data_IF_173009098083
#
_entry.id   IF_173009098083
#
_cell.length_a   1.000
_cell.length_b   1.000
_cell.length_c   1.000
_cell.angle_alpha   90.00
_cell.angle_beta   90.00
_cell.angle_gamma   90.00
#
_symmetry.space_group_name_H-M   'P 1'
#
loop_
_entity.id
_entity.type
_entity.pdbx_description
1 polymer ?
#
# COMPACT_ATOMS: atom_id res chain seq x y z
N UNK A 1 32.95 -1.68 -4.75
CA UNK A 1 32.55 -2.02 -3.18
C UNK A 1 31.11 -2.45 -3.11
N UNK A 2 30.54 -3.67 -3.58
CA UNK A 2 29.20 -4.01 -3.61
C UNK A 2 28.86 -4.83 -2.18
N UNK A 3 28.27 -3.73 -1.61
CA UNK A 3 27.04 -3.86 -0.11
C UNK A 3 26.44 -4.86 -0.63
N UNK A 4 26.38 -6.25 -0.40
CA UNK A 4 24.86 -7.18 -0.29
C UNK A 4 24.32 -7.17 0.93
N UNK A 5 23.40 -7.16 1.18
CA UNK A 5 22.77 -7.82 2.22
C UNK A 5 21.55 -8.32 2.61
N UNK A 6 22.09 -9.75 3.06
CA UNK A 6 21.15 -10.79 3.00
C UNK A 6 19.50 -10.40 3.44
N UNK A 7 18.63 -11.16 3.06
CA UNK A 7 17.39 -11.27 2.53
C UNK A 7 16.35 -11.08 4.38
N UNK A 8 17.87 -12.01 5.13
CA UNK A 8 16.97 -12.47 6.61
C UNK A 8 17.87 -11.64 7.88
N UNK A 9 18.10 -10.08 6.90
CA UNK A 9 18.21 -8.93 8.15
C UNK A 9 17.48 -8.26 8.04
N UNK A 10 16.34 -7.69 7.27
CA UNK A 10 15.70 -7.39 7.23
C UNK A 10 14.92 -7.45 8.74
N UNK A 11 15.25 -6.31 9.61
CA UNK A 11 14.65 -5.95 11.00
C UNK A 11 13.04 -5.98 11.21
N UNK A 12 12.60 -6.91 11.75
CA UNK A 12 11.44 -6.93 11.64
C UNK A 12 10.77 -5.36 11.79
N UNK A 13 10.54 -4.83 10.59
CA UNK A 13 9.64 -3.08 11.11
C UNK A 13 8.63 -3.14 12.14
N UNK A 14 8.37 -2.63 12.62
CA UNK A 14 7.07 -2.04 13.43
C UNK A 14 5.96 -2.76 12.48
N UNK A 15 4.98 -2.99 13.18
CA UNK A 15 3.79 -3.65 12.70
C UNK A 15 3.17 -2.22 11.57
N UNK A 16 3.70 -2.48 10.36
CA UNK A 16 2.80 -1.34 9.70
C UNK A 16 4.19 -0.79 8.89
N UNK A 17 5.01 -0.93 8.74
CA UNK A 17 6.25 -0.29 7.60
C UNK A 17 6.43 -1.51 6.71
N UNK A 18 5.98 -1.48 6.00
CA UNK A 18 6.77 -2.70 4.37
C UNK A 18 6.94 -1.87 3.39
N UNK A 19 8.43 -2.86 2.79
CA UNK A 19 8.87 -2.09 1.63
C UNK A 19 8.18 -2.01 0.68
N UNK A 20 8.49 -1.27 -0.18
CA UNK A 20 7.65 -0.52 -1.70
C UNK A 20 7.52 -1.91 -2.50
N UNK A 21 8.84 -2.54 -2.63
CA UNK A 21 8.60 -3.82 -4.04
C UNK A 21 7.78 -5.40 -3.27
N UNK A 22 6.97 -4.99 -1.87
CA UNK A 22 6.27 -5.82 -1.01
C UNK A 22 5.34 -5.66 -1.84
N UNK A 23 4.96 -4.27 -1.43
CA UNK A 23 3.39 -3.67 -2.27
C UNK A 23 3.27 -3.20 -3.37
N UNK A 24 3.96 -2.79 -4.18
CA UNK A 24 3.55 -3.19 -5.72
C UNK A 24 3.12 -4.28 -5.82
N UNK A 25 2.04 -4.01 -6.85
CA UNK A 25 1.11 -5.38 -7.48
C UNK A 25 0.57 -5.74 -6.14
N UNK A 26 0.04 -5.47 -5.21
CA UNK A 26 -0.99 -6.34 -4.12
C UNK A 26 -2.47 -5.81 -4.61
N UNK A 27 -3.29 -6.55 -4.37
CA UNK A 27 -4.31 -6.47 -4.59
C UNK A 27 -5.40 -4.88 -3.17
N UNK A 28 -5.48 -4.08 -3.44
CA UNK A 28 -6.13 -3.15 -2.51
C UNK A 28 -7.62 -3.37 -2.44
N UNK A 29 -7.91 -3.91 -1.57
CA UNK A 29 -9.49 -3.90 -1.12
C UNK A 29 -9.62 -3.45 -0.25
N UNK A 30 -11.22 -2.88 0.33
CA UNK A 30 -12.01 -2.71 1.65
C UNK A 30 -12.36 -3.75 2.78
N UNK A 31 -12.19 -3.56 3.82
CA UNK A 31 -13.02 -4.16 4.74
C UNK A 31 -14.76 -4.89 4.44
N UNK A 32 -15.07 -4.65 3.44
CA UNK A 32 -16.44 -5.27 2.83
C UNK A 32 -16.10 -6.24 1.89
N UNK A 33 -14.89 -6.56 1.80
CA UNK A 33 -14.24 -7.35 0.92
C UNK A 33 -14.33 -6.66 -0.87
N UNK A 34 -14.44 -5.40 -0.99
CA UNK A 34 -14.43 -4.71 -2.60
C UNK A 34 -13.19 -4.67 -2.99
N UNK A 35 -13.35 -4.93 -3.72
CA UNK A 35 -11.73 -4.39 -4.55
C UNK A 35 -11.70 -3.63 -5.06
N UNK A 36 -10.67 -2.48 -4.61
CA UNK A 36 -11.11 -1.09 -5.33
C UNK A 36 -10.25 -1.10 -6.23
N UNK A 37 -9.13 -1.86 -6.49
CA UNK A 37 -7.85 -1.84 -7.43
C UNK A 37 -6.42 -2.95 -6.96
N UNK A 38 -5.71 -2.31 -7.96
CA UNK A 38 -4.27 -3.14 -7.91
C UNK A 38 -3.45 -1.82 -7.47
N UNK A 39 -2.54 -1.92 -6.59
CA UNK A 39 -1.36 -0.73 -6.57
C UNK A 39 -0.17 -0.98 -7.61
N UNK A 40 -0.06 -0.24 -8.18
CA UNK A 40 0.26 -0.32 -9.61
C UNK A 40 2.19 0.61 -9.34
N UNK A 41 2.05 1.45 -8.44
CA UNK A 41 3.13 2.21 -8.00
C UNK A 41 3.40 2.36 -6.59
N UNK A 42 4.44 3.54 -5.94
CA UNK A 42 4.48 4.09 -4.65
C UNK A 42 5.21 5.50 -4.90
N UNK A 43 4.64 6.37 -3.98
CA UNK A 43 5.43 7.38 -4.51
C UNK A 43 6.05 8.30 -3.01
N UNK A 44 7.12 7.90 -3.22
CA UNK A 44 7.92 8.23 -2.26
C UNK A 44 7.96 10.01 -2.20
N UNK A 45 7.39 10.89 -1.48
CA UNK A 45 7.10 12.38 -0.59
C UNK A 45 7.46 12.72 0.23
N UNK A 46 8.37 13.64 0.38
CA UNK A 46 8.87 14.34 1.66
C UNK A 46 7.67 14.04 2.66
N UNK A 47 7.69 13.09 3.44
CA UNK A 47 6.90 13.19 4.36
C UNK A 47 5.85 12.24 4.98
N UNK A 48 5.68 11.27 3.87
CA UNK A 48 4.92 10.29 3.78
C UNK A 48 4.92 9.38 2.55
N UNK A 49 4.88 8.32 2.38
CA UNK A 49 5.05 7.71 0.94
C UNK A 49 3.45 7.41 0.63
N UNK A 50 3.17 7.78 -0.78
CA UNK A 50 1.73 7.56 -1.14
C UNK A 50 1.65 6.54 -2.68
N UNK A 51 0.83 5.54 -1.63
CA UNK A 51 0.48 4.16 -3.06
C UNK A 51 -0.42 5.06 -3.95
N UNK A 52 -0.20 4.18 -5.14
CA UNK A 52 -0.47 4.59 -6.14
C UNK A 52 -1.82 3.38 -6.72
N UNK A 53 -2.83 3.56 -7.13
CA UNK A 53 -3.58 2.72 -7.13
C UNK A 53 -4.60 2.58 -8.46
N UNK A 54 -4.54 1.40 -9.29
CA UNK A 54 -5.30 1.71 -10.64
C UNK A 54 -6.73 0.64 -10.09
N UNK A 55 -7.64 1.95 -9.74
CA UNK A 55 -9.17 0.99 -9.61
C UNK A 55 -9.83 0.92 -11.20
N UNK A 56 -10.04 0.37 -12.02
CA UNK A 56 -10.62 0.29 -13.07
C UNK A 56 -10.55 1.61 -13.76
N UNK A 57 -9.07 1.59 -14.12
CA UNK A 57 -8.66 2.91 -15.31
C UNK A 57 -8.68 4.10 -14.44
N UNK A 58 -9.00 4.44 -13.22
CA UNK A 58 -8.75 5.78 -12.28
C UNK A 58 -7.96 5.35 -11.63
N UNK A 59 -6.91 6.08 -11.49
CA UNK A 59 -5.34 6.55 -10.77
C UNK A 59 -6.22 7.07 -9.21
N UNK A 60 -6.16 6.37 -8.02
CA UNK A 60 -6.16 6.81 -6.62
C UNK A 60 -5.01 6.96 -5.89
N UNK A 61 -4.57 7.65 -5.49
CA UNK A 61 -3.67 7.87 -4.54
C UNK A 61 -3.86 7.76 -3.19
N UNK A 62 -2.92 7.01 -2.45
CA UNK A 62 -3.32 6.92 -1.22
C UNK A 62 -2.15 6.97 -0.06
N UNK A 63 -2.25 7.92 1.02
CA UNK A 63 -0.84 7.92 1.56
C UNK A 63 -0.96 6.81 2.41
N UNK A 64 0.32 6.07 2.84
CA UNK A 64 0.34 4.89 3.44
C UNK A 64 1.09 5.23 4.87
N UNK A 65 0.05 5.43 5.44
CA UNK A 65 -0.21 5.74 6.87
C UNK A 65 -1.50 5.01 7.95
N UNK A 66 -0.71 4.69 9.11
CA UNK A 66 -1.84 3.65 9.75
C UNK A 66 -3.63 4.39 9.81
N UNK A 67 -3.76 5.34 9.30
CA UNK A 67 -5.40 5.98 9.36
C UNK A 67 -5.58 5.39 8.19
N UNK A 68 -5.23 5.16 6.68
CA UNK A 68 -5.42 4.52 5.67
C UNK A 68 -5.56 2.85 5.55
N UNK A 69 -4.42 2.31 6.26
CA UNK A 69 -4.18 1.14 6.04
C UNK A 69 -4.04 0.01 6.70
N UNK A 70 -5.04 -0.72 6.84
CA UNK A 70 -6.07 -1.72 8.31
C UNK A 70 -5.21 -2.99 8.40
N UNK A 71 -4.59 -3.45 6.85
CA UNK A 71 -3.71 -4.38 7.25
C UNK A 71 -3.12 -4.88 5.87
N UNK A 72 -1.98 -5.46 5.96
CA UNK A 72 -1.36 -5.81 4.70
C UNK A 72 -1.19 -7.20 4.83
N UNK A 73 -1.48 -7.64 4.32
CA UNK A 73 -1.63 -9.63 3.63
C UNK A 73 -0.37 -10.35 2.52
N UNK A 74 0.94 -9.96 3.18
CA UNK A 74 1.82 -10.53 1.63
C UNK A 74 1.57 -11.65 1.11
N UNK A 75 0.78 -12.89 2.21
CA UNK A 75 0.84 -14.09 1.56
C UNK A 75 -0.88 -14.10 0.40
N UNK A 76 -1.41 -13.48 0.56
CA UNK A 76 -2.75 -13.63 -0.40
C UNK A 76 -2.50 -12.65 -1.49
N UNK A 77 -1.56 -11.63 -1.62
CA UNK A 77 -1.03 -10.55 -2.05
C UNK A 77 -2.56 -9.32 -2.28
N UNK A 78 -2.67 -8.89 -0.92
CA UNK A 78 -4.00 -8.41 -0.75
C UNK A 78 -3.75 -6.94 0.41
N UNK A 79 -3.99 -5.76 -0.07
CA UNK A 79 -3.88 -4.74 1.17
C UNK A 79 -5.57 -4.65 1.73
N UNK A 80 -5.84 -4.34 2.73
CA UNK A 80 -7.15 -4.21 3.54
C UNK A 80 -6.95 -2.07 3.18
N UNK A 81 -7.36 -1.57 2.67
CA UNK A 81 -7.29 -0.39 2.75
C UNK A 81 -8.49 0.13 3.43
N UNK A 82 -8.64 1.18 4.31
CA UNK A 82 -10.26 2.22 4.88
C UNK A 82 -10.33 3.48 4.37
N UNK A 83 -10.52 4.24 3.31
CA UNK A 83 -10.50 4.71 2.80
C UNK A 83 -11.36 5.66 3.61
N UNK A 84 -11.10 7.07 4.00
CA UNK A 84 -11.92 7.77 5.41
C UNK A 84 -13.04 7.97 4.28
N UNK A 85 -14.74 8.26 4.24
CA UNK A 85 -15.81 9.00 3.72
C UNK A 85 -15.40 10.28 3.94
N UNK A 86 -14.88 10.68 2.42
CA UNK A 86 -14.34 11.84 1.85
C UNK A 86 -13.49 12.35 0.75
N UNK A 87 -12.59 11.05 0.53
CA UNK A 87 -11.53 11.52 -0.56
C UNK A 87 -11.92 11.21 -1.93
N UNK A 88 -12.89 10.20 -1.57
CA UNK A 88 -13.25 9.77 -3.21
C UNK A 88 -14.53 9.87 -3.58
N UNK A 89 -15.30 10.95 -3.24
CA UNK A 89 -16.10 11.34 -3.47
C UNK A 89 -16.36 12.81 -4.29
N UNK A 90 -15.97 13.30 -5.49
CA UNK A 90 -16.26 14.70 -5.58
C UNK A 90 -17.01 14.07 -7.31
N UNK A 91 -18.41 14.45 -7.09
CA UNK A 91 -19.19 14.75 -8.78
C UNK A 91 -18.48 15.78 -9.37
#
# INVERSE_FOLDING_TARGET
CYVSVLEEELQPLPKGTYYEFQIVGLVACRENGETIGEVTDILELPGNDVLVIDGHGKEILVPLVDDFIKEINIEEKRIIITPIKGLIDQE
#
